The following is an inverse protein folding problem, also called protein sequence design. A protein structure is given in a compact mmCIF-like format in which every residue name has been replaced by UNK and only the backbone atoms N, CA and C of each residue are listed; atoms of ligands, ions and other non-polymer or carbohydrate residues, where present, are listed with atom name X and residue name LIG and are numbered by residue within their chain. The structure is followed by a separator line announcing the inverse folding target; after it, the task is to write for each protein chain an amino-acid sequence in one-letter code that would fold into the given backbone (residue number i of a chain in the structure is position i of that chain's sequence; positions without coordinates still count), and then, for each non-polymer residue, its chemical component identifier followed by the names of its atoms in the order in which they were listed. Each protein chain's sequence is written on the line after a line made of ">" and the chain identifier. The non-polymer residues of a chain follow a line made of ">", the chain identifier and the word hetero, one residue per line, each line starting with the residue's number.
data_IF_736380847416
#
_entry.id   IF_736380847416
#
_cell.length_a   1.000
_cell.length_b   1.000
_cell.length_c   1.000
_cell.angle_alpha   90.00
_cell.angle_beta   90.00
_cell.angle_gamma   90.00
#
_symmetry.space_group_name_H-M   'P 1'
#
loop_
_entity.id
_entity.type
_entity.pdbx_description
1 polymer ?
#
# COMPACT_ATOMS: atom_id res chain seq x y z
N UNK A 1 -1.81 -17.34 -11.46
CA UNK A 1 -1.89 -16.04 -10.02
C UNK A 1 -0.96 -14.65 -11.39
N UNK A 2 -1.73 -13.84 -11.47
CA UNK A 2 -1.71 -12.98 -12.11
C UNK A 2 -0.17 -12.68 -11.85
N UNK A 3 0.93 -12.04 -12.52
CA UNK A 3 2.34 -11.60 -12.57
C UNK A 3 1.85 -10.11 -12.07
N UNK A 4 1.22 -9.25 -11.04
CA UNK A 4 1.07 -7.81 -10.96
C UNK A 4 2.29 -7.32 -10.44
N UNK A 5 3.05 -6.66 -11.27
CA UNK A 5 4.30 -5.63 -10.79
C UNK A 5 4.02 -4.66 -10.26
N UNK A 6 2.96 -3.67 -10.82
CA UNK A 6 2.66 -2.60 -10.51
C UNK A 6 1.34 -2.16 -10.42
N UNK A 7 1.06 -1.78 -9.46
CA UNK A 7 -0.32 -0.86 -8.59
C UNK A 7 -0.23 0.44 -8.72
N UNK A 8 -1.40 1.02 -9.25
CA UNK A 8 -1.49 2.82 -9.07
C UNK A 8 -2.77 2.83 -8.58
N UNK A 9 -3.06 3.59 -7.91
CA UNK A 9 -4.15 4.53 -7.55
C UNK A 9 -3.98 5.48 -7.88
N UNK A 10 -5.49 6.30 -9.29
CA UNK A 10 -5.20 7.12 -9.32
C UNK A 10 -5.50 8.38 -8.58
N UNK A 11 -5.45 9.74 -8.86
CA UNK A 11 -5.71 10.83 -8.35
C UNK A 11 -7.60 10.53 -8.09
N UNK A 12 -7.94 10.98 -7.54
CA UNK A 12 -9.42 10.72 -6.84
C UNK A 12 -10.39 9.55 -6.69
N UNK A 13 -9.35 8.26 -7.05
CA UNK A 13 -9.57 7.33 -6.71
C UNK A 13 -10.21 6.64 -5.62
N UNK A 14 -11.18 6.04 -5.44
CA UNK A 14 -11.21 5.62 -3.65
C UNK A 14 -11.28 6.79 -2.39
N UNK A 15 -12.05 8.25 -2.37
CA UNK A 15 -12.06 8.83 -2.08
C UNK A 15 -12.53 8.75 -0.58
N UNK A 16 -13.30 7.87 -0.40
CA UNK A 16 -13.98 7.62 1.39
C UNK A 16 -13.63 6.05 1.96
N UNK A 17 -11.98 5.27 1.25
CA UNK A 17 -12.24 4.02 1.33
C UNK A 17 -11.20 3.97 3.01
N UNK A 18 -11.80 3.54 4.12
CA UNK A 18 -11.69 3.20 5.26
C UNK A 18 -11.17 2.00 5.37
N UNK A 19 -10.56 1.10 4.35
CA UNK A 19 -10.00 -0.36 4.28
C UNK A 19 -9.37 -0.75 3.27
N UNK A 20 -8.19 -1.02 3.06
CA UNK A 20 -7.41 -1.85 1.78
C UNK A 20 -6.43 -2.90 2.17
N UNK A 21 -6.56 -3.27 1.18
CA UNK A 21 -5.83 -5.25 1.49
C UNK A 21 -5.32 -5.34 0.07
N UNK A 22 -4.53 -5.70 0.27
CA UNK A 22 -3.22 -6.07 -1.18
C UNK A 22 -2.59 -7.38 -0.61
N UNK A 23 -2.85 -8.79 -1.29
CA UNK A 23 -2.34 -9.73 -0.75
C UNK A 23 -1.97 -10.80 -2.14
N UNK A 24 -1.17 -10.91 -1.75
CA UNK A 24 -0.25 -12.29 -2.42
C UNK A 24 0.24 -11.69 -4.00
N UNK A 25 0.44 -10.72 -3.80
CA UNK A 25 1.05 -10.04 -5.17
C UNK A 25 2.37 -10.05 -5.08
N UNK A 26 3.10 -11.26 -5.50
CA UNK A 26 4.63 -11.50 -5.03
C UNK A 26 5.52 -11.02 -6.26
N UNK A 27 5.62 -10.53 -6.88
CA UNK A 27 5.63 -9.20 -8.21
C UNK A 27 5.93 -7.68 -7.52
N UNK A 28 5.01 -7.32 -6.91
CA UNK A 28 4.82 -6.25 -6.44
C UNK A 28 5.91 -5.34 -5.77
N UNK A 29 6.96 -5.00 -5.90
CA UNK A 29 7.89 -5.12 -5.12
C UNK A 29 7.95 -3.47 -4.68
N UNK A 30 7.44 -2.81 -5.37
CA UNK A 30 6.93 -0.78 -5.03
C UNK A 30 5.92 -0.57 -4.27
N UNK A 31 5.85 0.43 -3.43
CA UNK A 31 5.14 0.74 -2.92
C UNK A 31 3.76 1.42 -3.86
N UNK A 32 2.91 1.12 -3.98
CA UNK A 32 1.42 1.40 -5.26
C UNK A 32 1.72 3.36 -4.78
N UNK A 33 1.70 3.78 -6.29
CA UNK A 33 1.81 5.43 -6.84
C UNK A 33 0.50 5.62 -5.93
N UNK A 34 0.44 6.31 -5.42
CA UNK A 34 -0.75 7.15 -5.04
C UNK A 34 -1.38 6.85 -3.78
N UNK A 35 -0.93 5.57 -2.99
CA UNK A 35 -1.21 5.04 -1.24
C UNK A 35 -1.44 6.00 -0.46
N UNK A 36 -0.54 6.93 -0.74
CA UNK A 36 -0.50 7.98 0.36
C UNK A 36 -1.56 9.34 0.18
N UNK A 37 -2.28 9.18 -1.13
CA UNK A 37 -3.22 9.98 -1.36
C UNK A 37 -4.74 9.85 -0.37
N UNK A 38 -4.68 8.28 -0.45
CA UNK A 38 -6.11 8.13 0.79
C UNK A 38 -6.42 8.15 2.23
N UNK A 39 -6.92 9.62 2.22
CA UNK A 39 -6.87 10.41 3.13
C UNK A 39 -7.69 9.48 4.50
N UNK A 40 -8.99 8.95 3.98
CA UNK A 40 -10.03 8.30 4.66
C UNK A 40 -9.39 6.81 5.39
N UNK A 41 -8.07 6.56 4.75
CA UNK A 41 -7.49 5.00 5.02
C UNK A 41 -7.26 4.93 6.67
N UNK A 42 -8.20 3.61 7.34
CA UNK A 42 -7.89 3.35 8.83
C UNK A 42 -7.03 2.19 8.55
N UNK A 43 -7.67 1.59 7.65
CA UNK A 43 -6.64 -0.09 8.10
C UNK A 43 -5.73 -0.35 6.50
N UNK A 44 -4.54 -0.76 6.32
CA UNK A 44 -4.29 -1.03 5.25
C UNK A 44 -3.13 -2.68 5.90
N UNK A 45 -3.62 -3.39 4.97
CA UNK A 45 -3.03 -4.82 4.79
C UNK A 45 -1.96 -4.81 3.83
N UNK A 46 -1.33 -5.46 3.78
CA UNK A 46 0.18 -5.24 2.55
C UNK A 46 0.56 -6.94 2.87
N UNK A 47 0.38 -7.93 2.87
CA UNK A 47 0.17 -9.52 3.10
C UNK A 47 0.78 -9.97 1.96
N UNK A 48 2.20 -10.93 1.97
CA UNK A 48 2.49 -11.91 1.05
C UNK A 48 2.68 -11.50 0.04
N UNK A 49 3.25 -10.40 -0.26
CA UNK A 49 3.81 -9.18 -1.63
C UNK A 49 5.78 -9.24 -1.59
N UNK A 50 6.10 -9.13 -2.42
CA UNK A 50 7.62 -9.04 -2.49
C UNK A 50 8.51 -8.93 -1.86
N UNK A 51 9.27 -10.01 -1.35
CA UNK A 51 10.50 -9.93 -0.43
C UNK A 51 10.93 -8.52 0.01
N UNK A 52 11.54 -8.10 -0.76
CA UNK A 52 11.54 -6.31 -1.10
C UNK A 52 10.70 -5.23 -0.48
N UNK A 53 9.42 -5.74 -0.56
CA UNK A 53 8.77 -5.04 -0.74
C UNK A 53 8.80 -3.88 0.65
N UNK A 54 8.85 -4.76 1.46
CA UNK A 54 9.12 -4.11 3.31
C UNK A 54 10.66 -2.77 3.61
N UNK A 55 11.70 -3.14 2.54
CA UNK A 55 12.30 -2.12 2.21
C UNK A 55 12.02 -1.32 1.93
N UNK A 56 11.58 -1.56 0.60
CA UNK A 56 11.09 -0.15 -0.13
C UNK A 56 10.35 0.86 0.34
N UNK A 57 8.87 -0.17 1.58
CA UNK A 57 8.09 1.02 2.33
C UNK A 57 9.08 1.68 3.53
N UNK A 58 10.14 1.19 4.32
CA UNK A 58 10.96 1.99 5.33
C UNK A 58 12.16 3.27 4.20
N UNK A 59 12.26 2.95 2.76
CA UNK A 59 12.84 3.49 2.32
C UNK A 59 12.09 5.08 1.58
N UNK A 60 10.78 4.41 1.91
CA UNK A 60 9.60 5.77 1.39
C UNK A 60 9.52 6.52 2.54
N UNK A 61 10.19 6.35 3.98
CA UNK A 61 9.05 6.98 4.66
C UNK A 61 7.76 7.08 5.29
N UNK A 62 7.30 5.20 4.80
CA UNK A 62 5.38 5.50 4.26
C UNK A 62 5.30 5.22 5.55
N UNK A 63 5.83 4.86 6.96
CA UNK A 63 5.59 5.13 8.45
C UNK A 63 5.27 6.43 8.66
N UNK A 64 5.26 7.58 8.03
CA UNK A 64 5.37 8.99 8.15
C UNK A 64 4.56 9.30 7.52
N UNK A 65 4.36 8.92 5.80
CA UNK A 65 3.26 9.24 5.60
C UNK A 65 1.76 8.67 5.84
N UNK A 66 1.53 7.66 6.30
CA UNK A 66 0.73 6.61 6.62
C UNK A 66 0.45 6.72 8.59
N UNK A 67 0.54 8.18 9.15
CA UNK A 67 0.24 8.15 10.58
C UNK A 67 -1.06 8.44 10.76
N UNK A 68 -2.21 8.80 9.79
CA UNK A 68 -3.72 8.68 9.86
C UNK A 68 -4.11 7.57 9.88
N UNK A 69 -3.25 6.22 9.46
CA UNK A 69 -3.82 4.91 9.44
C UNK A 69 -3.30 4.07 10.32
N UNK A 70 -4.89 3.84 11.45
CA UNK A 70 -4.38 3.72 12.11
C UNK A 70 -4.44 1.88 12.98
N UNK A 71 -4.55 1.08 11.20
CA UNK A 71 -3.97 -0.53 11.27
C UNK A 71 -3.32 -0.52 10.54
N UNK A 72 -1.60 -0.74 10.51
CA UNK A 72 -1.06 -1.03 9.26
C UNK A 72 -0.60 -2.61 9.57
N UNK A 73 -0.49 -3.62 8.62
CA UNK A 73 0.33 -4.46 8.60
C UNK A 73 1.16 -4.84 7.16
N UNK A 74 2.45 -4.75 7.63
CA UNK A 74 3.28 -5.13 6.23
C UNK A 74 3.94 -6.28 6.45
#
# INVERSE_FOLDING_TARGET
>A
MDDVDNLVLRYGALPMIEALYIVSLTKLDKVPHGLESLAHLKKLWLLNLHTNFRAQWHKNGMHNKMQHVTEIRI
#
